data_IF_879148053838
#
_entry.id   IF_879148053838
#
_cell.length_a   1.000
_cell.length_b   1.000
_cell.length_c   1.000
_cell.angle_alpha   90.00
_cell.angle_beta   90.00
_cell.angle_gamma   90.00
#
_symmetry.space_group_name_H-M   'P 1'
#
loop_
_entity.id
_entity.type
_entity.pdbx_description
1 polymer ?
#
# COMPACT_ATOMS: atom_id res chain seq x y z
N UNK A 1 -8.37 6.34 -18.66
CA UNK A 1 -9.54 5.88 -17.82
C UNK A 1 -9.83 5.04 -18.44
N UNK A 2 -10.65 4.87 -20.13
CA UNK A 2 -11.02 3.55 -20.50
C UNK A 2 -10.39 2.16 -20.79
N UNK A 3 -9.27 2.07 -20.12
CA UNK A 3 -9.01 0.69 -19.81
C UNK A 3 -9.32 -0.21 -18.40
N UNK A 4 -9.51 0.76 -17.38
CA UNK A 4 -9.56 0.40 -16.12
C UNK A 4 -10.98 -0.17 -16.13
N UNK A 5 -11.66 -0.09 -16.53
CA UNK A 5 -13.34 -0.82 -16.36
C UNK A 5 -13.24 -2.06 -16.88
N UNK A 6 -11.87 -2.61 -17.43
CA UNK A 6 -11.54 -3.62 -17.81
C UNK A 6 -10.65 -4.45 -17.29
N UNK A 7 -10.12 -4.01 -16.16
CA UNK A 7 -9.32 -4.57 -14.55
C UNK A 7 -10.17 -5.07 -13.77
N UNK A 8 -11.32 -4.55 -13.75
CA UNK A 8 -12.14 -4.69 -12.64
C UNK A 8 -12.58 -6.07 -12.23
N UNK A 9 -12.33 -6.91 -11.34
CA UNK A 9 -13.02 -8.40 -10.71
C UNK A 9 -14.16 -8.60 -10.89
N UNK A 10 -14.71 -9.15 -11.59
CA UNK A 10 -16.36 -9.92 -11.92
C UNK A 10 -16.72 -9.68 -10.72
N UNK A 11 -16.68 -9.79 -9.47
CA UNK A 11 -17.34 -9.79 -8.51
C UNK A 11 -17.73 -7.90 -7.99
N UNK A 12 -17.41 -7.34 -8.76
CA UNK A 12 -17.58 -5.69 -8.78
C UNK A 12 -18.21 -5.36 -9.64
N UNK A 13 -18.63 -6.06 -10.60
CA UNK A 13 -19.25 -5.94 -11.88
C UNK A 13 -21.01 -5.38 -11.31
N UNK A 14 -21.64 -5.56 -10.20
CA UNK A 14 -22.61 -4.67 -9.79
C UNK A 14 -22.47 -3.65 -9.23
N UNK A 15 -21.29 -3.30 -9.08
CA UNK A 15 -20.91 -1.93 -8.10
C UNK A 15 -20.01 -1.44 -9.11
N UNK A 16 -19.82 -1.65 -10.23
CA UNK A 16 -19.16 -0.68 -10.93
C UNK A 16 -18.50 0.05 -10.69
N UNK A 17 -20.20 1.11 -10.81
CA UNK A 17 -20.00 2.52 -11.02
C UNK A 17 -19.11 3.42 -9.64
N UNK A 18 -19.34 2.62 -8.47
CA UNK A 18 -18.99 2.83 -6.89
C UNK A 18 -17.44 3.00 -7.39
N UNK A 19 -16.78 1.48 -7.80
CA UNK A 19 -15.56 1.36 -7.40
C UNK A 19 -14.70 2.30 -8.54
N UNK A 20 -15.38 2.46 -9.93
CA UNK A 20 -14.69 3.21 -10.58
C UNK A 20 -15.14 4.58 -10.09
N UNK A 21 -15.84 5.02 -9.60
CA UNK A 21 -16.06 6.49 -8.70
C UNK A 21 -14.73 6.28 -7.37
N UNK A 22 -14.70 5.60 -6.25
CA UNK A 22 -13.88 5.56 -5.51
C UNK A 22 -12.48 5.44 -5.65
N UNK A 23 -11.83 4.89 -6.67
CA UNK A 23 -10.61 4.35 -7.68
C UNK A 23 -10.29 6.02 -8.32
N UNK A 24 -10.89 6.68 -8.94
CA UNK A 24 -10.73 7.67 -9.28
C UNK A 24 -10.51 8.53 -8.56
N UNK A 25 -11.19 8.58 -7.56
CA UNK A 25 -11.03 10.11 -6.24
C UNK A 25 -9.64 9.74 -5.59
N UNK A 26 -9.57 8.24 -4.90
CA UNK A 26 -8.25 8.59 -4.21
C UNK A 26 -7.12 8.31 -5.16
N UNK A 27 -7.27 8.11 -6.60
CA UNK A 27 -5.91 8.43 -7.48
C UNK A 27 -5.93 10.22 -7.90
N UNK A 28 -7.05 10.93 -7.81
CA UNK A 28 -7.19 11.71 -7.67
C UNK A 28 -6.25 12.62 -6.60
N UNK A 29 -6.90 12.21 -5.02
CA UNK A 29 -5.96 12.77 -4.31
C UNK A 29 -4.59 12.61 -3.89
N UNK A 30 -3.95 10.76 -4.52
CA UNK A 30 -2.56 11.15 -4.51
C UNK A 30 -1.94 11.87 -5.61
N UNK A 31 -2.50 11.54 -6.28
CA UNK A 31 -1.84 12.80 -7.52
C UNK A 31 -1.68 14.07 -6.78
N UNK A 32 -2.51 14.62 -6.46
CA UNK A 32 -2.57 15.91 -5.49
C UNK A 32 -1.40 16.32 -4.54
N UNK A 33 -1.51 15.05 -4.07
CA UNK A 33 -0.62 14.96 -2.61
C UNK A 33 0.89 15.03 -2.97
N UNK A 34 1.09 14.86 -4.23
CA UNK A 34 2.54 14.50 -4.96
C UNK A 34 3.02 15.09 -5.89
N UNK A 35 1.83 16.28 -6.36
CA UNK A 35 2.17 16.83 -7.46
C UNK A 35 2.14 16.58 -8.90
N UNK A 36 1.81 15.36 -8.95
CA UNK A 36 1.92 14.25 -10.45
C UNK A 36 0.40 14.43 -10.74
N UNK A 37 0.58 14.48 -12.35
CA UNK A 37 -0.27 14.20 -13.40
C UNK A 37 -0.97 12.76 -13.35
N UNK A 38 0.10 12.14 -13.32
CA UNK A 38 -0.46 10.17 -13.54
C UNK A 38 0.25 9.43 -12.61
N UNK A 39 -0.44 8.11 -12.18
CA UNK A 39 0.20 7.52 -11.33
C UNK A 39 -0.06 6.17 -12.21
N UNK A 40 0.38 5.26 -11.68
CA UNK A 40 0.39 3.91 -12.37
C UNK A 40 -0.53 3.17 -11.24
N UNK A 41 -1.34 2.35 -11.78
CA UNK A 41 -2.62 1.39 -10.97
C UNK A 41 -2.29 0.22 -11.18
N UNK A 42 -2.18 -0.71 -10.22
CA UNK A 42 -2.64 -1.83 -10.16
C UNK A 42 -3.21 -2.80 -9.25
N UNK A 43 -4.31 -3.70 -9.80
CA UNK A 43 -5.27 -4.60 -9.21
C UNK A 43 -4.91 -5.80 -9.15
N UNK A 44 -4.40 -6.37 -7.72
CA UNK A 44 -4.54 -8.06 -7.43
C UNK A 44 -5.60 -8.37 -7.08
N UNK A 45 -5.83 -9.77 -7.50
CA UNK A 45 -6.48 -10.79 -6.15
C UNK A 45 -5.31 -11.35 -5.52
N UNK A 46 -5.52 -11.17 -4.30
CA UNK A 46 -4.23 -11.61 -3.39
C UNK A 46 -5.21 -12.91 -2.59
N UNK A 47 -5.06 -13.99 -3.01
CA UNK A 47 -5.96 -15.38 -2.51
C UNK A 47 -4.73 -15.99 -1.17
N UNK A 48 -3.85 -15.58 -1.50
CA UNK A 48 -2.66 -16.16 -0.31
C UNK A 48 -1.37 -14.84 0.00
N UNK A 49 -0.66 -15.17 1.52
CA UNK A 49 0.46 -14.29 1.81
C UNK A 49 1.29 -14.12 0.23
N UNK A 50 1.43 -12.75 -0.18
CA UNK A 50 2.19 -12.77 -1.56
C UNK A 50 3.77 -12.47 -1.16
N UNK A 51 3.48 -11.87 -0.17
CA UNK A 51 5.40 -11.24 0.46
C UNK A 51 5.16 -11.89 2.00
N UNK A 52 5.99 -12.73 2.39
CA UNK A 52 6.24 -13.27 4.01
C UNK A 52 7.39 -12.11 4.38
N UNK A 53 8.08 -11.78 3.74
CA UNK A 53 9.13 -11.08 4.01
C UNK A 53 9.23 -9.36 3.82
N UNK A 54 9.25 -8.80 4.97
CA UNK A 54 9.39 -7.06 4.69
C UNK A 54 10.79 -6.93 4.15
N UNK A 55 9.94 -5.77 3.42
CA UNK A 55 11.10 -5.10 2.17
C UNK A 55 10.79 -3.67 2.11
N UNK A 56 11.77 -3.13 1.57
CA UNK A 56 11.37 -1.66 1.25
C UNK A 56 11.24 -1.50 -0.17
N UNK A 57 10.26 -1.03 -0.64
CA UNK A 57 9.16 -0.78 -2.33
C UNK A 57 10.28 -0.30 -3.05
N UNK A 58 11.23 -0.41 -3.97
CA UNK A 58 11.63 0.74 -4.97
C UNK A 58 10.88 1.85 -5.90
N UNK A 59 10.22 2.16 -4.83
CA UNK A 59 9.54 3.45 -5.94
C UNK A 59 9.52 4.30 -4.98
N UNK A 60 9.60 5.43 -5.28
CA UNK A 60 9.47 7.04 -4.78
C UNK A 60 7.82 6.86 -4.01
N UNK A 61 6.77 6.80 -4.22
CA UNK A 61 5.81 6.66 -3.23
C UNK A 61 4.87 5.75 -3.44
N UNK A 62 4.51 4.70 -2.56
CA UNK A 62 3.25 3.96 -2.93
C UNK A 62 1.87 4.18 -2.16
N UNK A 63 0.76 4.09 -2.56
CA UNK A 63 -0.11 3.73 -1.74
C UNK A 63 -0.90 2.87 -1.98
N UNK A 64 -0.89 1.47 -0.44
CA UNK A 64 -1.54 0.56 -1.00
C UNK A 64 -3.14 0.83 0.08
N UNK A 65 -4.21 0.04 -0.67
CA UNK A 65 -5.58 -0.45 0.27
C UNK A 65 -5.92 -1.58 0.29
N UNK A 66 -6.27 -2.03 1.57
CA UNK A 66 -6.66 -3.65 1.38
C UNK A 66 -8.56 -3.01 2.04
N UNK A 67 -8.93 -3.45 0.52
CA UNK A 67 -10.60 -3.44 0.26
C UNK A 67 -11.33 -4.53 1.26
N UNK A 68 -10.60 -5.76 0.65
CA UNK A 68 -10.91 -6.68 1.85
C UNK A 68 -9.96 -8.27 2.22
N UNK A 69 -10.34 -8.56 3.65
CA UNK A 69 -9.85 -9.36 3.98
C UNK A 69 -8.15 -8.82 4.99
N UNK A 70 -7.36 -9.84 5.57
CA UNK A 70 -6.55 -9.34 6.49
C UNK A 70 -5.94 -8.27 6.77
N UNK A 71 -5.82 -7.53 5.68
CA UNK A 71 -4.99 -6.35 5.48
C UNK A 71 -3.45 -6.74 5.16
N UNK A 72 -2.38 -5.66 5.23
CA UNK A 72 -0.99 -5.79 5.04
C UNK A 72 -0.65 -5.34 6.06
N UNK A 73 1.08 -5.94 6.94
CA UNK A 73 1.44 -5.66 7.53
C UNK A 73 2.64 -4.88 7.15
N UNK A 74 3.27 -4.09 7.72
CA UNK A 74 4.10 -3.12 7.71
C UNK A 74 4.97 -2.64 9.15
N UNK A 75 6.06 -1.94 9.17
CA UNK A 75 6.69 -1.56 9.78
C UNK A 75 7.62 0.17 9.76
N UNK A 76 7.21 0.59 10.98
CA UNK A 76 7.63 1.73 11.29
C UNK A 76 9.23 2.00 10.97
N UNK A 77 9.89 3.23 10.71
CA UNK A 77 11.09 3.25 10.26
C UNK A 77 11.85 2.62 11.33
N UNK A 78 11.78 3.50 12.54
CA UNK A 78 12.57 3.03 14.15
C UNK A 78 12.09 1.86 14.67
N UNK A 79 11.28 0.70 13.87
CA UNK A 79 11.53 -0.80 14.13
C UNK A 79 11.68 -1.41 12.83
N UNK A 80 12.82 -1.18 12.13
CA UNK A 80 13.41 -1.73 10.96
C UNK A 80 14.61 -1.68 11.18
N UNK A 81 15.43 -2.92 10.93
CA UNK A 81 17.06 -2.99 11.14
C UNK A 81 17.32 -3.11 9.55
N UNK A 82 17.68 -2.57 8.76
CA UNK A 82 18.16 -2.14 7.61
C UNK A 82 18.82 -3.29 6.73
N UNK A 83 20.15 -3.55 7.94
CA UNK A 83 20.85 -4.35 7.51
C UNK A 83 20.60 -6.02 7.11
N UNK A 84 19.24 -6.17 7.73
CA UNK A 84 18.83 -7.49 7.23
C UNK A 84 17.73 -7.86 5.85
N UNK A 85 17.54 -6.22 5.69
CA UNK A 85 16.74 -6.53 4.04
C UNK A 85 17.21 -7.39 3.04
N UNK A 86 16.53 -7.87 2.63
CA UNK A 86 16.76 -8.74 1.71
C UNK A 86 17.46 -10.06 1.90
N UNK A 87 17.80 -10.10 3.19
CA UNK A 87 18.61 -11.33 3.90
C UNK A 87 17.65 -12.60 3.93
N UNK A 88 16.59 -12.70 3.38
CA UNK A 88 15.55 -13.67 3.59
C UNK A 88 15.12 -14.38 5.02
N UNK A 89 15.03 -13.26 5.92
CA UNK A 89 14.46 -13.11 7.33
C UNK A 89 13.71 -12.41 8.09
N UNK A 90 12.73 -12.29 8.37
CA UNK A 90 12.29 -11.21 9.18
C UNK A 90 12.85 -11.14 10.57
N UNK A 91 13.39 -11.81 11.30
CA UNK A 91 14.23 -12.21 12.66
C UNK A 91 15.04 -11.17 12.62
N UNK A 92 16.10 -10.34 11.24
CA UNK A 92 17.01 -9.53 10.88
C UNK A 92 16.55 -8.51 10.60
N UNK A 93 15.49 -8.10 10.35
CA UNK A 93 14.76 -7.02 10.00
C UNK A 93 13.63 -6.00 11.11
N UNK A 94 13.43 -6.75 11.78
CA UNK A 94 12.20 -6.50 12.75
C UNK A 94 13.10 -6.79 13.91
N UNK A 95 13.14 -4.98 14.60
CA UNK A 95 13.66 -4.87 15.62
C UNK A 95 12.78 -5.44 17.17
N UNK A 96 11.26 -5.04 16.94
CA UNK A 96 10.26 -5.96 17.68
C UNK A 96 9.08 -6.37 17.00
N UNK A 97 8.83 -7.46 17.33
CA UNK A 97 7.94 -8.18 16.77
C UNK A 97 6.18 -7.58 17.23
N UNK A 98 6.47 -7.43 18.33
CA UNK A 98 4.79 -6.35 19.13
C UNK A 98 4.57 -4.97 18.15
N UNK A 99 5.74 -4.33 17.98
CA UNK A 99 5.36 -3.06 17.24
C UNK A 99 5.38 -3.22 15.60
N UNK A 100 5.03 -4.32 15.45
CA UNK A 100 4.59 -4.69 13.81
C UNK A 100 3.42 -4.30 13.54
N UNK A 101 2.91 -2.87 12.14
CA UNK A 101 1.61 -2.82 12.29
C UNK A 101 1.06 -3.67 11.07
N UNK A 102 -0.58 -3.52 11.18
CA UNK A 102 -1.57 -4.03 10.46
C UNK A 102 -2.57 -3.27 9.65
N UNK A 103 -2.12 -3.02 8.68
CA UNK A 103 -3.22 -2.34 8.10
C UNK A 103 -5.06 -2.71 7.99
N UNK A 104 -5.81 -2.30 8.55
CA UNK A 104 -6.60 -2.78 8.57
C UNK A 104 -7.68 -2.40 7.45
N UNK A 105 -8.78 -3.19 7.28
CA UNK A 105 -9.64 -3.17 6.16
C UNK A 105 -9.87 -1.69 5.96
N UNK A 106 -10.36 -1.00 4.64
CA UNK A 106 -10.84 0.29 4.46
C UNK A 106 -9.38 1.21 5.03
N UNK A 107 -8.55 0.66 5.28
CA UNK A 107 -7.06 1.91 5.87
C UNK A 107 -6.41 1.80 4.59
N UNK A 108 -5.86 3.39 4.54
CA UNK A 108 -5.06 3.63 3.66
C UNK A 108 -3.69 4.17 4.12
N UNK A 109 -3.00 3.58 3.49
CA UNK A 109 -1.05 3.33 4.13
C UNK A 109 -0.52 3.98 2.57
N UNK A 110 0.05 5.46 2.83
CA UNK A 110 1.57 5.47 1.68
C UNK A 110 2.70 5.37 2.53
N UNK A 111 3.54 5.01 1.79
CA UNK A 111 4.45 4.79 1.89
C UNK A 111 5.56 5.48 0.80
N UNK A 112 6.25 6.39 1.41
CA UNK A 112 7.31 7.85 0.97
C UNK A 112 8.73 7.78 0.77
N UNK A 113 8.98 6.82 -0.21
CA UNK A 113 10.60 6.89 0.15
C UNK A 113 11.25 8.37 -0.58
N UNK A 114 11.52 9.34 0.37
CA UNK A 114 12.76 10.26 -0.29
C UNK A 114 14.06 9.81 -0.66
N UNK A 115 14.82 9.97 -1.52
CA UNK A 115 15.69 10.05 -2.18
C UNK A 115 16.76 10.69 -1.01
N UNK A 116 17.11 9.74 -0.18
CA UNK A 116 17.82 10.36 1.04
C UNK A 116 16.92 10.05 2.56
N UNK A 117 17.34 8.71 3.29
CA UNK A 117 17.16 8.65 4.35
C UNK A 117 15.57 9.27 4.99
N UNK A 118 14.68 7.91 4.97
CA UNK A 118 13.66 8.16 6.10
C UNK A 118 12.53 7.94 5.33
N UNK A 119 11.64 6.68 5.02
CA UNK A 119 10.77 5.92 4.44
C UNK A 119 9.15 6.39 5.61
N UNK A 120 9.16 7.77 5.52
CA UNK A 120 8.06 7.99 6.65
C UNK A 120 6.37 7.82 6.17
N UNK A 121 6.28 6.86 7.25
CA UNK A 121 4.46 6.26 6.78
C UNK A 121 3.88 7.84 7.33
N UNK A 122 3.38 8.03 5.97
CA UNK A 122 2.40 9.34 5.84
C UNK A 122 1.36 8.75 6.42
N UNK A 123 1.12 8.98 7.70
CA UNK A 123 -0.50 8.82 8.21
C UNK A 123 -1.46 7.92 7.73
N UNK A 124 -1.90 7.04 8.43
CA UNK A 124 -3.26 6.13 8.67
C UNK A 124 -4.59 7.39 9.11
N UNK A 125 -4.91 8.24 8.04
CA UNK A 125 -6.24 9.10 8.53
C UNK A 125 -7.21 7.76 8.29
N UNK A 126 -8.20 7.35 9.22
CA UNK A 126 -9.41 7.24 8.87
C UNK A 126 -10.25 8.22 8.46
N UNK A 127 -10.59 8.06 6.92
CA UNK A 127 -11.40 9.18 7.00
C UNK A 127 -13.25 8.63 6.88
N UNK A 128 -13.95 9.24 7.02
CA UNK A 128 -15.60 9.31 7.27
C UNK A 128 -16.02 8.55 6.58
#
# INVERSE_FOLDING_TARGET
MREFTKALPKRFAASRKFWTGYIRAINQAFCRSFGTRRSLLRFSQVSHDQCRLFHSDNVHVRLFQTIEGPGTEYLLEDNVDRSGLGGGCNGKIVIDPARVQHARTKTSCSCAETNGSTGRALSTAPRP
#
